data_IF_258990414492
#
_entry.id   IF_258990414492
#
_cell.length_a   1.000
_cell.length_b   1.000
_cell.length_c   1.000
_cell.angle_alpha   90.00
_cell.angle_beta   90.00
_cell.angle_gamma   90.00
#
_symmetry.space_group_name_H-M   'P 1'
#
loop_
_entity.id
_entity.type
_entity.pdbx_description
1 polymer ?
#
# COMPACT_ATOMS: atom_id res chain seq x y z
N UNK A 1 -12.95 -17.75 -15.50
CA UNK A 1 -13.03 -16.51 -15.66
C UNK A 1 -12.61 -15.53 -14.85
N UNK A 2 -11.36 -15.62 -14.64
CA UNK A 2 -10.99 -14.87 -13.38
C UNK A 2 -11.77 -12.85 -13.32
N UNK A 3 -11.45 -12.58 -12.00
CA UNK A 3 -10.77 -11.08 -12.09
C UNK A 3 -10.49 -10.75 -10.95
N UNK A 4 -9.69 -9.56 -11.88
CA UNK A 4 -8.72 -9.00 -10.57
C UNK A 4 -9.08 -7.39 -9.55
N UNK A 5 -8.59 -7.32 -8.63
CA UNK A 5 -9.50 -6.19 -7.87
C UNK A 5 -7.76 -5.50 -7.21
N UNK A 6 -7.62 -3.96 -8.14
CA UNK A 6 -6.30 -3.54 -7.34
C UNK A 6 -6.81 -2.46 -6.66
N UNK A 7 -6.37 -2.73 -5.18
CA UNK A 7 -6.48 -1.53 -4.16
C UNK A 7 -5.38 -0.94 -3.51
N UNK A 8 -4.41 -1.22 -4.32
CA UNK A 8 -3.04 -0.49 -3.63
C UNK A 8 -3.02 0.62 -4.92
N UNK A 9 -3.15 2.21 -4.79
CA UNK A 9 -3.32 3.07 -5.42
C UNK A 9 -5.01 2.92 -5.40
N UNK A 10 -5.42 3.71 -6.26
CA UNK A 10 -6.70 3.98 -6.47
C UNK A 10 -7.91 2.69 -7.02
N UNK A 11 -8.98 2.56 -6.75
CA UNK A 11 -10.06 1.65 -7.17
C UNK A 11 -9.95 1.08 -8.35
N UNK A 12 -9.04 0.21 -8.52
CA UNK A 12 -9.52 -0.97 -10.13
C UNK A 12 -10.05 -2.14 -10.13
N UNK A 13 -10.59 -2.50 -10.96
CA UNK A 13 -11.28 -3.65 -11.07
C UNK A 13 -10.84 -4.38 -12.63
N UNK A 14 -10.88 -5.51 -12.75
CA UNK A 14 -10.64 -6.39 -13.92
C UNK A 14 -11.07 -7.36 -14.48
N UNK A 15 -11.42 -7.75 -15.66
CA UNK A 15 -11.68 -9.25 -15.77
C UNK A 15 -10.47 -9.63 -16.47
N UNK A 16 -10.11 -10.72 -16.73
CA UNK A 16 -8.94 -11.48 -17.04
C UNK A 16 -9.08 -11.10 -18.49
N UNK A 17 -9.84 -11.28 -19.34
CA UNK A 17 -10.16 -10.33 -20.60
C UNK A 17 -9.30 -9.13 -21.30
N UNK A 18 -8.41 -8.70 -19.79
CA UNK A 18 -7.99 -7.06 -19.75
C UNK A 18 -9.29 -6.17 -19.86
N UNK A 19 -10.39 -6.24 -19.43
CA UNK A 19 -11.25 -5.43 -19.65
C UNK A 19 -11.47 -4.63 -18.51
N UNK A 20 -11.54 -3.49 -18.43
CA UNK A 20 -11.86 -2.42 -17.36
C UNK A 20 -13.37 -2.87 -16.35
N UNK A 21 -13.62 -3.05 -15.64
CA UNK A 21 -14.66 -3.32 -14.39
C UNK A 21 -15.39 -2.42 -13.88
N UNK A 22 -16.35 -1.28 -14.70
CA UNK A 22 -16.34 0.26 -14.18
C UNK A 22 -17.32 -0.34 -13.24
N UNK A 23 -17.68 0.06 -11.62
CA UNK A 23 -18.34 -0.30 -10.88
C UNK A 23 -18.31 1.64 -10.75
N UNK A 24 -19.15 2.67 -11.12
CA UNK A 24 -19.61 4.06 -10.81
C UNK A 24 -20.16 4.34 -9.25
N UNK A 25 -20.60 2.98 -8.80
CA UNK A 25 -21.12 3.48 -7.43
C UNK A 25 -19.80 3.31 -6.37
N UNK A 26 -20.07 4.34 -4.84
CA UNK A 26 -18.65 4.11 -4.15
C UNK A 26 -19.09 3.45 -3.31
N UNK A 27 -20.49 2.95 -2.80
CA UNK A 27 -20.55 1.80 -2.23
C UNK A 27 -20.32 0.89 -2.81
N UNK A 28 -20.70 0.55 -4.05
CA UNK A 28 -20.75 -1.20 -4.78
C UNK A 28 -18.86 -0.91 -4.69
N UNK A 29 -18.01 0.08 -5.08
CA UNK A 29 -16.72 0.10 -5.05
C UNK A 29 -16.19 -0.60 -3.35
N UNK A 30 -16.71 0.23 -2.43
CA UNK A 30 -16.35 0.21 -0.99
C UNK A 30 -16.96 -1.39 -0.19
N UNK A 31 -17.78 -1.70 -0.68
CA UNK A 31 -18.27 -3.52 -0.71
C UNK A 31 -17.30 -4.60 -1.67
N UNK A 32 -16.76 -4.14 -2.55
CA UNK A 32 -15.70 -4.83 -3.47
C UNK A 32 -14.42 -5.10 -2.85
N UNK A 33 -14.65 -3.38 -2.39
CA UNK A 33 -12.81 -3.56 -1.31
C UNK A 33 -12.90 -4.23 -0.38
N UNK A 34 -13.42 -3.92 0.47
CA UNK A 34 -14.04 -4.85 2.06
C UNK A 34 -13.96 -5.98 2.21
N UNK A 35 -14.70 -6.82 0.77
CA UNK A 35 -14.65 -7.95 0.78
C UNK A 35 -13.12 -9.00 0.25
N UNK A 36 -12.61 -8.10 -0.32
CA UNK A 36 -11.55 -8.35 -1.32
C UNK A 36 -10.17 -8.67 -0.26
N UNK A 37 -10.32 -7.14 0.86
CA UNK A 37 -9.57 -7.38 2.16
C UNK A 37 -9.42 -8.39 2.68
N UNK A 38 -11.04 -9.28 2.91
CA UNK A 38 -11.18 -10.32 3.20
C UNK A 38 -11.21 -11.55 2.22
N UNK A 39 -10.47 -12.17 1.44
CA UNK A 39 -10.67 -12.76 0.58
C UNK A 39 -10.62 -14.32 1.33
N UNK A 40 -11.86 -14.63 0.22
CA UNK A 40 -12.63 -16.06 1.21
C UNK A 40 -13.07 -16.38 2.78
N UNK A 41 -13.25 -14.80 3.37
CA UNK A 41 -13.74 -14.88 5.10
C UNK A 41 -15.44 -14.59 4.82
N UNK A 42 -15.86 -15.23 5.25
CA UNK A 42 -17.60 -14.69 5.39
C UNK A 42 -17.52 -13.11 6.27
N UNK A 43 -18.35 -12.64 5.44
CA UNK A 43 -18.60 -11.16 6.50
C UNK A 43 -20.24 -11.21 6.01
N UNK A 44 -21.38 -11.35 7.38
CA UNK A 44 -22.51 -11.16 7.51
C UNK A 44 -22.61 -10.33 6.70
N UNK A 45 -24.47 -9.72 5.83
CA UNK A 45 -25.00 -8.87 5.68
C UNK A 45 -24.85 -7.76 6.14
N UNK A 46 -25.40 -8.09 7.96
CA UNK A 46 -25.36 -6.98 9.21
C UNK A 46 -24.16 -6.12 9.26
N UNK A 47 -23.36 -6.86 9.22
CA UNK A 47 -21.83 -5.99 9.52
C UNK A 47 -21.83 -4.92 8.55
N UNK A 48 -21.83 -5.43 6.88
CA UNK A 48 -21.66 -5.18 5.55
C UNK A 48 -22.37 -3.59 5.73
N UNK A 49 -23.62 -3.97 6.08
CA UNK A 49 -25.01 -2.30 6.02
C UNK A 49 -24.73 -1.75 7.36
N UNK A 50 -23.70 -2.00 8.43
CA UNK A 50 -23.49 -1.69 9.07
C UNK A 50 -22.21 -0.99 9.21
N UNK A 51 -21.44 -1.12 8.14
CA UNK A 51 -20.51 -0.78 7.88
C UNK A 51 -20.30 0.60 6.77
N UNK A 52 -21.55 0.05 6.03
CA UNK A 52 -21.39 1.23 5.01
C UNK A 52 -22.57 2.21 4.76
N UNK A 53 -23.57 1.77 6.03
CA UNK A 53 -24.70 2.79 6.02
C UNK A 53 -25.27 3.60 7.08
N UNK A 54 -24.30 2.49 8.42
CA UNK A 54 -23.74 3.51 9.97
C UNK A 54 -24.54 2.43 10.64
N UNK A 55 -24.68 2.53 12.02
CA UNK A 55 -25.32 1.50 12.94
C UNK A 55 -26.89 1.88 12.96
N UNK A 56 -27.74 2.26 12.69
CA UNK A 56 -28.56 2.04 12.33
C UNK A 56 -29.07 1.68 11.17
N UNK A 57 -28.32 -0.19 11.64
CA UNK A 57 -28.68 -1.44 10.74
C UNK A 57 -30.44 -1.77 10.78
N UNK A 58 -31.09 -0.83 10.06
CA UNK A 58 -32.28 -0.94 10.45
C UNK A 58 -32.72 -1.78 8.62
N UNK A 59 -34.45 -1.72 8.64
CA UNK A 59 -34.92 -2.52 7.66
C UNK A 59 -34.41 -1.52 6.28
N UNK A 60 -34.48 -0.43 6.56
CA UNK A 60 -33.41 0.63 5.23
C UNK A 60 -32.43 0.30 5.04
N UNK A 61 -31.65 0.03 5.50
CA UNK A 61 -29.87 0.14 5.81
C UNK A 61 -29.59 -1.72 4.72
N UNK A 62 -30.68 -2.45 5.68
CA UNK A 62 -30.45 -3.87 4.89
C UNK A 62 -30.95 -3.86 3.21
N UNK A 63 -32.28 -3.09 3.42
CA UNK A 63 -32.91 -2.94 1.52
C UNK A 63 -31.53 -2.21 1.22
N UNK A 64 -31.34 -1.19 0.84
CA UNK A 64 -30.10 -0.36 0.29
C UNK A 64 -28.95 -1.58 0.07
N UNK A 65 -28.30 -2.12 0.79
CA UNK A 65 -27.66 -3.63 1.09
C UNK A 65 -28.01 -4.39 -0.13
N UNK A 66 -29.34 -4.90 -0.33
CA UNK A 66 -29.76 -5.72 -1.30
C UNK A 66 -30.03 -4.36 -2.75
N UNK A 67 -30.10 -3.75 -2.67
CA UNK A 67 -30.23 -2.87 -3.98
C UNK A 67 -28.58 -2.84 -4.77
N UNK A 68 -27.81 -2.59 -3.68
CA UNK A 68 -26.40 -2.12 -3.44
C UNK A 68 -25.92 -3.58 -4.52
N UNK A 69 -25.86 -4.98 -3.60
CA UNK A 69 -25.48 -5.87 -3.77
C UNK A 69 -26.57 -6.18 -5.74
N UNK A 70 -27.27 -5.77 -5.55
CA UNK A 70 -28.20 -5.91 -6.83
C UNK A 70 -27.22 -5.46 -8.07
N UNK A 71 -27.21 -3.94 -8.00
CA UNK A 71 -26.25 -3.08 -8.83
C UNK A 71 -24.66 -4.51 -9.58
N UNK A 72 -24.27 -4.40 -8.29
CA UNK A 72 -22.97 -5.26 -8.25
C UNK A 72 -23.14 -6.40 -8.75
N UNK A 73 -23.53 -7.51 -8.84
CA UNK A 73 -24.16 -8.65 -9.34
C UNK A 73 -24.35 -8.33 -10.94
N UNK A 74 -25.35 -7.51 -11.10
CA UNK A 74 -25.22 -6.75 -12.59
C UNK A 74 -24.08 -6.37 -13.81
N UNK A 75 -23.28 -5.66 -12.95
CA UNK A 75 -22.09 -4.86 -13.64
C UNK A 75 -21.07 -6.27 -13.54
N UNK A 76 -21.11 -7.17 -12.63
CA UNK A 76 -20.45 -8.47 -12.72
C UNK A 76 -21.07 -9.27 -13.73
N UNK A 77 -19.53 -10.22 -14.15
CA UNK A 77 -20.20 -11.43 -15.69
C UNK A 77 -20.76 -12.46 -14.76
N UNK A 78 -21.29 -13.33 -15.53
CA UNK A 78 -22.30 -14.19 -14.32
C UNK A 78 -21.33 -15.26 -13.78
N UNK A 79 -20.43 -15.90 -14.00
CA UNK A 79 -19.33 -16.68 -13.39
C UNK A 79 -19.04 -16.12 -11.96
N UNK A 80 -18.87 -14.90 -12.27
CA UNK A 80 -18.05 -13.86 -11.00
C UNK A 80 -18.84 -13.42 -10.32
N UNK A 81 -20.74 -13.06 -10.43
CA UNK A 81 -21.48 -12.56 -9.79
C UNK A 81 -22.03 -13.94 -8.81
N UNK A 82 -21.66 -15.28 -9.06
CA UNK A 82 -21.57 -16.26 -7.94
C UNK A 82 -20.00 -16.70 -6.98
N UNK A 83 -19.36 -15.77 -7.40
CA UNK A 83 -18.26 -15.50 -6.59
C UNK A 83 -18.74 -15.12 -5.61
N UNK A 84 -19.82 -13.65 -5.35
CA UNK A 84 -19.95 -12.81 -4.06
C UNK A 84 -20.81 -13.73 -2.79
N UNK A 85 -21.39 -15.01 -2.87
CA UNK A 85 -21.93 -15.81 -2.24
C UNK A 85 -22.21 -16.53 -1.77
N UNK A 86 -21.80 -17.05 -0.24
CA UNK A 86 -21.26 -18.49 0.17
C UNK A 86 -22.01 -19.23 0.99
N UNK A 87 -23.70 -18.30 1.49
CA UNK A 87 -24.32 -18.93 2.12
C UNK A 87 -25.45 -17.98 2.63
N UNK A 88 -26.71 -18.00 1.78
CA UNK A 88 -28.22 -16.78 2.34
C UNK A 88 -27.48 -15.88 2.51
N UNK A 89 -26.99 -15.25 3.91
CA UNK A 89 -27.11 -14.27 4.99
C UNK A 89 -25.42 -13.86 4.37
N UNK A 90 -24.48 -15.05 3.98
CA UNK A 90 -22.77 -14.38 4.21
C UNK A 90 -22.50 -13.87 2.91
N UNK A 91 -21.35 -13.12 2.90
CA UNK A 91 -21.01 -12.65 1.63
C UNK A 91 -19.25 -12.84 1.99
N UNK A 92 -18.82 -13.50 0.55
CA UNK A 92 -17.15 -13.34 0.71
C UNK A 92 -16.85 -13.30 -1.40
N UNK A 93 -16.00 -12.56 -1.55
CA UNK A 93 -15.33 -13.56 -2.38
C UNK A 93 -14.14 -14.96 -2.48
N UNK A 94 -14.85 -15.53 -3.47
CA UNK A 94 -14.06 -16.52 -3.32
C UNK A 94 -12.87 -16.81 -4.10
N UNK A 95 -11.72 -17.06 -3.36
CA UNK A 95 -10.25 -16.84 -3.63
C UNK A 95 -9.59 -17.77 -5.09
N UNK A 96 -10.44 -19.12 -5.31
CA UNK A 96 -10.63 -19.11 -6.33
C UNK A 96 -10.63 -18.71 -7.98
N UNK A 97 -11.08 -17.58 -7.88
CA UNK A 97 -11.94 -17.25 -9.08
C UNK A 97 -11.30 -15.29 -8.80
N UNK A 98 -10.76 -14.91 -7.67
CA UNK A 98 -10.75 -13.21 -7.34
C UNK A 98 -8.91 -13.59 -6.91
N UNK A 99 -8.22 -12.52 -7.97
CA UNK A 99 -6.83 -12.07 -7.55
C UNK A 99 -7.16 -10.52 -7.26
N UNK A 100 -5.95 -10.34 -5.81
CA UNK A 100 -6.00 -9.40 -4.85
C UNK A 100 -5.40 -8.50 -4.87
N UNK A 101 -4.71 -7.98 -5.92
CA UNK A 101 -3.19 -7.08 -5.31
C UNK A 101 -2.96 -6.92 -3.59
N UNK A 102 -3.81 -6.09 -2.70
CA UNK A 102 -3.92 -6.26 -1.13
C UNK A 102 -3.31 -7.95 -0.96
N UNK A 103 -4.06 -9.19 -1.14
CA UNK A 103 -3.59 -10.22 -0.63
C UNK A 103 -2.29 -10.90 -0.81
N UNK A 104 -1.86 -10.32 -2.24
CA UNK A 104 -0.49 -10.72 -2.70
C UNK A 104 0.06 -10.51 -2.13
N UNK A 105 0.02 -8.71 -2.16
CA UNK A 105 1.28 -7.78 -1.41
C UNK A 105 1.44 -8.57 0.21
N UNK A 106 0.04 -8.68 1.03
CA UNK A 106 0.65 -9.75 2.35
C UNK A 106 1.49 -10.87 2.04
N UNK A 107 0.91 -11.76 1.12
CA UNK A 107 1.91 -13.11 0.90
C UNK A 107 2.94 -13.03 0.87
N UNK A 108 3.41 -11.60 -0.36
CA UNK A 108 4.66 -11.36 -0.30
C UNK A 108 5.44 -10.64 0.69
N UNK A 109 5.18 -9.83 1.51
CA UNK A 109 5.55 -9.62 2.81
C UNK A 109 6.05 -10.14 3.99
N UNK A 110 5.03 -11.86 3.89
CA UNK A 110 4.74 -12.28 4.40
C UNK A 110 6.30 -13.75 4.27
N UNK A 111 5.90 -14.07 3.32
CA UNK A 111 7.48 -14.31 2.39
C UNK A 111 8.65 -14.32 2.62
N UNK A 112 8.58 -12.91 3.49
CA UNK A 112 10.04 -12.64 4.00
C UNK A 112 11.02 -11.92 2.84
N UNK A 113 12.45 -12.52 3.14
CA UNK A 113 13.36 -11.89 2.13
C UNK A 113 13.28 -12.14 0.47
N UNK A 114 12.69 -13.16 0.16
CA UNK A 114 11.98 -13.77 -1.11
C UNK A 114 10.80 -12.78 -1.58
N UNK A 115 10.04 -12.19 -0.79
CA UNK A 115 9.11 -11.45 -1.21
C UNK A 115 9.16 -10.08 -0.97
N UNK A 116 9.95 -9.33 -0.71
CA UNK A 116 10.04 -8.31 -0.30
C UNK A 116 9.69 -7.50 -1.59
N UNK A 117 10.60 -8.15 -2.77
CA UNK A 117 10.91 -7.26 -4.19
C UNK A 117 9.69 -7.29 -4.72
N UNK A 118 8.45 -8.22 -4.84
CA UNK A 118 7.38 -8.76 -4.95
C UNK A 118 6.28 -7.64 -4.31
N UNK A 119 6.68 -7.83 -3.20
CA UNK A 119 5.50 -6.57 -2.23
C UNK A 119 5.94 -5.49 -2.57
N UNK A 120 7.20 -4.84 -2.55
CA UNK A 120 7.61 -3.24 -3.34
C UNK A 120 6.86 -2.93 -4.57
N UNK A 121 6.94 -3.95 -5.59
CA UNK A 121 6.06 -3.77 -6.52
C UNK A 121 4.68 -3.81 -7.08
N UNK A 122 4.10 -4.15 -5.64
CA UNK A 122 2.90 -4.17 -6.16
C UNK A 122 2.34 -2.88 -5.27
N UNK A 123 3.38 -2.77 -4.24
CA UNK A 123 2.33 -1.44 -3.34
C UNK A 123 2.76 0.43 -4.15
N UNK A 124 1.69 0.28 -5.06
CA UNK A 124 2.03 1.63 -5.99
C UNK A 124 0.95 2.96 -5.61
N UNK A 125 0.56 3.07 -4.30
CA UNK A 125 0.05 3.71 -3.76
C UNK A 125 -0.82 3.66 -2.42
N UNK A 126 -1.33 4.21 -2.01
CA UNK A 126 -1.89 3.98 -0.52
C UNK A 126 -2.81 3.03 -0.65
N UNK A 127 -3.51 2.92 0.05
CA UNK A 127 -4.87 1.99 -0.37
C UNK A 127 -5.83 2.34 -0.38
N UNK A 128 -6.97 1.97 -1.26
CA UNK A 128 -7.73 2.82 -1.71
C UNK A 128 -7.64 4.82 -2.60
N UNK A 129 -6.30 5.19 -2.57
CA UNK A 129 -5.86 6.54 -3.31
C UNK A 129 -6.82 6.73 -3.44
N UNK A 130 -7.10 8.16 -2.95
CA UNK A 130 -8.92 9.23 -3.79
C UNK A 130 -9.89 8.64 -3.08
N UNK A 131 -10.32 7.85 -2.74
CA UNK A 131 -11.23 7.19 -2.44
C UNK A 131 -12.00 7.28 -1.05
N UNK A 132 -13.58 8.09 -0.88
CA UNK A 132 -13.74 8.59 0.32
C UNK A 132 -15.16 7.96 0.03
N UNK A 133 -15.72 7.69 1.41
CA UNK A 133 -17.38 7.36 1.44
C UNK A 133 -17.75 8.45 3.24
N UNK A 134 -18.16 9.44 2.94
CA UNK A 134 -18.76 9.89 4.37
C UNK A 134 -19.84 9.25 5.33
N UNK A 135 -19.25 7.85 5.75
CA UNK A 135 -19.89 7.05 6.92
C UNK A 135 -18.44 6.56 7.91
N UNK A 136 -19.05 6.63 9.22
CA UNK A 136 -18.37 7.00 10.25
C UNK A 136 -17.15 5.74 10.31
N UNK A 137 -18.37 4.68 9.85
CA UNK A 137 -17.53 3.31 10.53
C UNK A 137 -16.92 2.40 9.10
N UNK A 138 -17.47 3.20 7.58
CA UNK A 138 -16.47 3.20 6.34
C UNK A 138 -14.90 3.68 6.84
N UNK A 139 -14.95 5.28 6.77
CA UNK A 139 -13.77 6.04 7.53
C UNK A 139 -12.86 5.23 8.02
N UNK A 140 -13.01 4.56 10.03
CA UNK A 140 -12.48 4.69 10.20
C UNK A 140 -11.55 2.88 10.11
N UNK A 141 -12.39 1.88 8.97
CA UNK A 141 -11.60 1.18 8.60
C UNK A 141 -10.61 1.44 7.79
N UNK A 142 -11.17 2.22 6.90
CA UNK A 142 -10.56 2.49 5.60
C UNK A 142 -8.74 3.12 6.33
N UNK A 143 -9.07 4.36 7.35
CA UNK A 143 -8.00 4.98 8.18
C UNK A 143 -6.89 3.35 8.79
N UNK A 144 -7.55 2.42 9.51
CA UNK A 144 -6.64 1.39 9.76
C UNK A 144 -6.25 0.82 8.92
N UNK A 145 -7.05 0.19 8.11
CA UNK A 145 -6.27 -0.68 6.58
C UNK A 145 -5.22 0.26 6.15
N UNK A 146 -5.32 1.61 5.48
CA UNK A 146 -4.29 2.59 5.14
C UNK A 146 -3.37 2.30 5.72
N UNK A 147 -3.28 2.91 6.89
CA UNK A 147 -1.85 2.53 8.27
C UNK A 147 -1.32 1.39 8.41
N UNK A 148 -2.30 0.06 8.03
CA UNK A 148 -1.61 -0.57 8.33
C UNK A 148 -0.88 -1.48 6.83
N UNK A 149 -1.49 -0.90 6.27
CA UNK A 149 -1.05 -1.61 4.56
C UNK A 149 0.16 -0.24 4.32
N UNK A 150 0.71 0.67 4.79
CA UNK A 150 1.58 1.59 4.85
C UNK A 150 2.38 1.47 5.72
N UNK A 151 2.36 0.33 7.20
CA UNK A 151 3.72 0.01 7.74
C UNK A 151 4.22 -1.17 7.29
N UNK A 152 3.34 -2.07 6.73
CA UNK A 152 3.81 -2.92 6.16
C UNK A 152 4.77 -2.94 4.41
N UNK A 153 4.23 -1.72 4.35
CA UNK A 153 5.51 -1.11 2.98
C UNK A 153 6.64 -0.43 3.25
N UNK A 154 6.54 0.37 4.50
CA UNK A 154 8.13 0.79 5.06
C UNK A 154 8.76 -0.72 5.61
N UNK A 155 8.00 -1.42 5.67
CA UNK A 155 8.78 -2.76 6.70
C UNK A 155 9.71 -3.47 5.27
N UNK A 156 8.65 -3.77 4.21
CA UNK A 156 9.35 -4.36 3.18
C UNK A 156 10.32 -3.64 1.95
N UNK A 157 9.94 -2.04 1.64
CA UNK A 157 11.31 -1.51 1.46
C UNK A 157 12.26 -1.35 2.22
N UNK A 158 12.24 -1.26 4.06
CA UNK A 158 13.14 -0.97 4.38
C UNK A 158 14.34 -2.37 4.59
N UNK A 159 13.56 -3.94 4.92
CA UNK A 159 14.12 -4.71 4.42
C UNK A 159 15.06 -5.04 3.01
N UNK A 160 14.33 -4.86 1.74
CA UNK A 160 14.65 -4.96 0.72
C UNK A 160 15.61 -4.05 0.60
N UNK A 161 15.90 -2.34 0.57
CA UNK A 161 16.88 -1.86 0.68
C UNK A 161 18.22 -2.77 1.68
N UNK A 162 18.22 -2.93 2.86
CA UNK A 162 19.08 -3.61 3.33
C UNK A 162 20.26 -4.54 2.63
N UNK A 163 18.99 -5.76 2.04
CA UNK A 163 19.65 -6.50 1.30
C UNK A 163 19.94 -6.10 -0.05
N UNK A 164 20.05 -5.65 -0.78
CA UNK A 164 20.50 -4.18 -1.88
C UNK A 164 21.92 -4.07 -1.19
N UNK A 165 21.55 -3.41 -0.25
CA UNK A 165 22.80 -2.81 0.08
C UNK A 165 24.00 -3.59 0.53
N UNK A 166 23.29 -4.92 1.31
CA UNK A 166 24.40 -5.79 1.62
C UNK A 166 25.01 -6.39 0.40
N UNK A 167 24.41 -6.63 -0.55
CA UNK A 167 24.73 -7.31 -2.16
C UNK A 167 25.37 -6.29 -2.89
N UNK A 168 25.40 -4.94 -2.29
CA UNK A 168 25.97 -4.26 -3.22
C UNK A 168 25.62 -3.52 -4.52
N UNK A 169 23.85 -3.90 -4.44
CA UNK A 169 23.21 -3.60 -5.89
C UNK A 169 22.96 -2.27 -6.29
N UNK A 170 23.86 -1.36 -6.43
CA UNK A 170 23.81 0.18 -5.73
C UNK A 170 22.42 0.72 -6.62
N UNK A 171 22.08 0.82 -7.78
CA UNK A 171 21.26 1.42 -8.40
C UNK A 171 19.53 0.98 -8.07
N UNK A 172 19.38 -0.32 -7.78
CA UNK A 172 18.50 -0.94 -7.44
C UNK A 172 18.26 -0.28 -5.67
N UNK A 173 19.38 -0.04 -4.90
CA UNK A 173 19.02 0.35 -3.72
C UNK A 173 18.62 1.55 -3.69
N UNK A 174 19.22 2.79 -4.68
CA UNK A 174 18.83 4.02 -4.84
C UNK A 174 17.17 4.38 -5.03
N UNK A 175 17.03 3.36 -5.92
CA UNK A 175 15.54 3.53 -6.02
C UNK A 175 14.43 3.39 -5.02
N UNK A 176 15.02 2.15 -4.17
CA UNK A 176 14.25 1.46 -2.79
C UNK A 176 14.22 3.02 -2.09
N UNK A 177 15.44 3.30 -1.67
CA UNK A 177 15.93 4.39 -0.28
C UNK A 177 14.92 5.35 -0.84
N UNK A 178 14.64 6.30 -1.53
CA UNK A 178 14.04 6.93 -2.63
C UNK A 178 12.32 6.80 -2.49
N UNK A 179 11.43 5.99 -2.17
CA UNK A 179 10.56 5.46 -2.42
C UNK A 179 10.47 5.36 -1.05
N UNK A 180 11.16 4.70 -0.55
CA UNK A 180 11.03 4.68 1.21
C UNK A 180 11.05 6.27 1.91
N UNK A 181 11.55 7.24 1.31
CA UNK A 181 11.65 8.45 1.56
C UNK A 181 10.39 9.45 0.86
N UNK A 182 9.98 8.92 0.11
CA UNK A 182 8.84 9.66 -0.29
C UNK A 182 7.57 9.20 0.22
N UNK A 183 7.62 7.47 1.48
CA UNK A 183 6.83 7.57 2.14
C UNK A 183 6.68 7.80 3.58
N UNK A 184 7.95 7.69 3.86
CA UNK A 184 8.44 8.53 5.56
C UNK A 184 9.55 9.14 5.42
N UNK A 185 9.37 10.41 5.22
CA UNK A 185 10.37 11.34 4.87
C UNK A 185 11.24 12.10 6.25
N UNK A 186 11.14 11.80 7.35
CA UNK A 186 11.51 11.76 8.44
C UNK A 186 12.97 10.57 8.67
N UNK A 187 13.08 9.65 8.12
CA UNK A 187 13.65 8.58 7.96
C UNK A 187 15.35 9.08 7.82
N UNK A 188 15.91 9.53 9.05
CA UNK A 188 17.21 9.54 8.74
C UNK A 188 18.35 8.53 8.66
N UNK A 189 18.00 7.05 9.29
CA UNK A 189 18.97 6.35 8.86
C UNK A 189 18.55 6.06 7.36
N UNK A 190 17.63 6.28 6.13
CA UNK A 190 17.15 6.21 4.81
C UNK A 190 18.05 7.12 4.27
N UNK A 191 17.78 8.38 4.66
CA UNK A 191 18.55 9.57 4.39
C UNK A 191 19.72 8.98 4.22
N UNK A 192 20.85 8.79 5.26
CA UNK A 192 22.09 8.37 5.64
C UNK A 192 22.15 6.81 4.54
N UNK A 193 21.39 6.10 4.52
CA UNK A 193 21.50 5.21 3.42
C UNK A 193 21.88 5.68 2.26
N UNK A 194 20.88 6.38 1.73
CA UNK A 194 21.00 7.13 0.10
C UNK A 194 21.73 7.91 -0.10
N UNK A 195 22.58 8.57 1.25
CA UNK A 195 23.33 9.41 0.79
C UNK A 195 25.34 8.40 0.57
N UNK A 196 25.09 7.45 1.47
CA UNK A 196 26.35 6.30 1.06
C UNK A 196 26.12 5.70 -0.45
N UNK A 197 24.72 5.56 -1.17
CA UNK A 197 25.02 4.43 -2.36
C UNK A 197 25.05 6.23 -3.36
N UNK A 198 24.61 7.01 -2.97
CA UNK A 198 24.77 8.51 -4.37
C UNK A 198 27.00 8.11 -4.00
N UNK A 199 27.22 8.25 -2.57
CA UNK A 199 28.83 8.16 -2.74
C UNK A 199 29.54 7.61 -3.57
N UNK A 200 29.12 6.12 -3.25
CA UNK A 200 29.84 4.86 -3.71
C UNK A 200 29.37 4.50 -5.37
N UNK A 201 28.08 5.33 -5.90
CA UNK A 201 27.65 6.00 -7.20
C UNK A 201 28.58 6.95 -8.09
N UNK A 202 29.76 6.86 -6.67
CA UNK A 202 30.79 8.54 -7.62
C UNK A 202 29.69 10.01 -7.77
N UNK A 203 28.47 9.79 -7.36
CA UNK A 203 27.80 11.06 -7.26
C UNK A 203 27.60 12.05 -5.92
N UNK A 204 28.86 12.43 -5.62
CA UNK A 204 29.24 12.99 -4.38
C UNK A 204 27.78 14.20 -4.40
N UNK A 205 27.65 14.92 -5.36
CA UNK A 205 26.90 16.11 -5.62
C UNK A 205 25.47 15.71 -4.83
N UNK A 206 24.66 14.66 -5.49
CA UNK A 206 23.63 14.33 -4.93
C UNK A 206 23.63 13.77 -3.59
N UNK A 207 24.83 13.50 -3.24
CA UNK A 207 24.59 12.61 -1.76
C UNK A 207 24.74 13.96 -0.81
N UNK A 208 25.57 15.09 -1.23
CA UNK A 208 25.48 16.65 -0.60
C UNK A 208 23.64 17.08 -0.49
N UNK A 209 23.16 17.04 -1.52
CA UNK A 209 21.69 17.48 -1.43
C UNK A 209 21.54 16.74 -0.71
N UNK A 210 21.00 15.52 -0.93
CA UNK A 210 20.43 14.56 0.42
C UNK A 210 20.28 14.83 1.40
N UNK A 211 21.63 15.39 2.17
CA UNK A 211 21.94 15.90 3.46
C UNK A 211 21.36 17.13 3.55
N UNK A 212 20.89 18.09 3.16
CA UNK A 212 20.18 19.16 2.94
C UNK A 212 18.83 19.01 2.78
N UNK A 213 17.84 17.66 1.74
CA UNK A 213 17.00 17.83 1.89
C UNK A 213 16.34 16.84 3.85
N UNK A 214 17.15 16.29 4.15
CA UNK A 214 17.15 16.02 5.29
C UNK A 214 16.94 16.69 6.33
N UNK A 215 18.06 17.64 6.49
CA UNK A 215 18.00 18.98 6.72
C UNK A 215 16.66 19.68 7.27
N UNK A 216 16.43 20.13 6.34
CA UNK A 216 15.50 20.94 5.69
C UNK A 216 13.83 20.03 5.71
N UNK A 217 14.11 18.81 6.09
CA UNK A 217 12.12 18.26 6.42
C UNK A 217 12.52 18.25 7.76
N UNK A 218 13.41 17.81 8.88
CA UNK A 218 13.62 18.01 10.12
C UNK A 218 13.30 19.21 10.82
N UNK A 219 13.46 19.50 10.02
CA UNK A 219 13.91 21.58 10.46
C UNK A 219 12.13 22.02 10.49
N UNK A 220 11.89 21.23 9.07
CA UNK A 220 10.19 21.93 8.67
C UNK A 220 9.26 21.06 9.67
N UNK A 221 9.56 19.49 9.77
CA UNK A 221 8.45 18.98 10.03
C UNK A 221 8.39 18.73 11.92
N UNK A 222 10.00 18.75 12.26
CA UNK A 222 10.10 18.69 14.15
C UNK A 222 10.88 19.76 14.92
N UNK A 223 10.77 20.66 13.81
CA UNK A 223 12.00 21.43 14.38
C UNK A 223 13.41 21.46 14.93
N UNK A 224 13.84 20.19 14.68
CA UNK A 224 14.85 19.36 15.25
C UNK A 224 16.33 19.53 13.97
N UNK A 225 17.52 19.92 14.62
CA UNK A 225 18.86 18.87 13.30
C UNK A 225 19.08 17.72 13.31
N UNK A 226 19.49 17.40 12.33
CA UNK A 226 20.19 16.04 12.08
C UNK A 226 20.65 15.48 13.17
N UNK A 227 20.86 14.29 13.29
CA UNK A 227 21.45 13.10 14.28
C UNK A 227 22.68 13.49 14.21
N UNK A 228 23.68 13.06 15.00
CA UNK A 228 25.05 13.02 15.14
C UNK A 228 25.49 12.08 13.91
N UNK A 229 25.02 11.36 13.76
CA UNK A 229 25.40 10.19 12.99
C UNK A 229 25.33 10.58 11.12
N UNK A 230 24.13 11.35 11.41
CA UNK A 230 23.81 11.78 9.89
C UNK A 230 25.16 13.18 9.43
N UNK A 231 25.07 14.14 10.40
CA UNK A 231 26.30 15.05 9.94
C UNK A 231 27.71 14.15 9.56
N UNK A 232 27.69 12.94 11.15
CA UNK A 232 29.40 12.16 10.35
C UNK A 232 29.08 12.12 9.02
N UNK A 233 28.19 11.35 8.41
CA UNK A 233 28.24 10.82 7.36
C UNK A 233 28.74 11.77 5.93
N UNK A 234 27.94 13.41 6.41
CA UNK A 234 28.31 14.38 5.56
C UNK A 234 29.46 14.84 5.56
N UNK A 235 30.43 14.85 6.94
CA UNK A 235 31.78 14.92 6.56
C UNK A 235 32.64 14.46 6.27
N UNK A 236 32.40 13.02 6.13
CA UNK A 236 33.35 12.47 5.44
C UNK A 236 32.96 11.98 4.30
N UNK A 237 31.59 12.11 3.69
CA UNK A 237 31.61 12.45 2.18
C UNK A 237 32.04 13.68 1.67
N UNK A 238 31.79 14.85 2.62
CA UNK A 238 32.34 16.16 2.23
C UNK A 238 34.00 16.39 2.23
N UNK A 239 34.94 15.37 3.32
CA UNK A 239 35.92 15.42 3.27
C UNK A 239 36.59 14.39 3.07
N UNK A 240 36.98 13.34 2.29
CA UNK A 240 37.26 12.31 1.98
C UNK A 240 38.33 11.96 2.64
N UNK A 241 38.81 11.02 3.35
CA UNK A 241 40.53 10.67 3.66
C UNK A 241 41.38 10.76 2.67
N UNK A 242 42.91 11.32 2.69
CA UNK A 242 43.57 10.86 1.51
C UNK A 242 43.61 9.76 1.68
N UNK A 243 43.92 8.91 0.26
CA UNK A 243 44.04 7.59 -0.31
C UNK A 243 45.33 7.22 0.03
N UNK A 244 45.61 6.76 1.37
CA UNK A 244 47.34 6.62 1.88
C UNK A 244 47.54 5.20 0.66
N UNK A 245 48.44 5.81 -0.44
CA UNK A 245 49.04 4.91 -1.11
C UNK A 245 50.56 4.19 -0.61
#
# INVERSE_FOLDING_TARGET
MRFSVFLLGGFRARLDTGTDLRLPRPRTQAIVAYLATRLGQPTSRETLATLLWGEAADTAARHSLRQTLFVLKRAMPEGLSRALVVDGEDLAFDPGVVDVDVVEFERAVAGGRHGFARAVELYRGDFLEGFTLAVGGFEQWLRFERERLHELALEALAQLLREQMAFEIVGPAIRTAQRLLALDPLQETTHRALMRLYARAGRRAAAMLQYQSCVDVLRCELGAEPEAATRAIYEEIRFPAPLVR
#
